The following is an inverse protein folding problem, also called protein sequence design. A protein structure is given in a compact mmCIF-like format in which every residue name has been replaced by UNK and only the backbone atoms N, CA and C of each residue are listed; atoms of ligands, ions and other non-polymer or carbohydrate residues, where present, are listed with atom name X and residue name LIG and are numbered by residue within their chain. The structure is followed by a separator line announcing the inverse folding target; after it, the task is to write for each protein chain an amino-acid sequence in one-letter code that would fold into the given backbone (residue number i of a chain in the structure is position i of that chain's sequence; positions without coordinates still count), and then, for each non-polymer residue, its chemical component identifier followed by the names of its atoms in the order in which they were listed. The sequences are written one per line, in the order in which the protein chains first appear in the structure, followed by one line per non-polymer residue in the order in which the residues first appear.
data_IF_252563179462
#
_entry.id   IF_252563179462
#
_cell.length_a   1.000
_cell.length_b   1.000
_cell.length_c   1.000
_cell.angle_alpha   90.00
_cell.angle_beta   90.00
_cell.angle_gamma   90.00
#
_symmetry.space_group_name_H-M   'P 1'
#
loop_
_entity.id
_entity.type
_entity.pdbx_description
1 polymer ?
#
# COMPACT_ATOMS: atom_id res chain seq x y z
N UNK A 1 -1.73 10.84 2.02
CA UNK A 1 -0.29 11.54 1.82
C UNK A 1 0.03 10.48 0.62
N UNK A 2 0.51 10.59 -0.47
CA UNK A 2 1.08 9.98 -1.16
C UNK A 2 2.48 9.57 -1.58
N UNK A 3 3.23 8.45 -1.51
CA UNK A 3 5.01 8.62 -2.22
C UNK A 3 4.72 7.42 -3.25
N UNK A 4 5.69 7.85 -4.43
CA UNK A 4 5.85 7.07 -5.88
C UNK A 4 7.30 6.08 -5.29
N UNK A 5 6.96 5.05 -4.52
CA UNK A 5 8.43 4.13 -4.24
C UNK A 5 7.50 2.48 -4.36
N UNK A 6 8.40 1.60 -4.47
CA UNK A 6 8.33 0.09 -4.46
C UNK A 6 7.50 -0.23 -3.61
N UNK A 7 6.15 -1.36 -3.86
CA UNK A 7 5.77 -1.55 -2.66
C UNK A 7 6.87 -2.53 -1.62
N UNK A 8 6.02 -1.95 -0.24
CA UNK A 8 6.91 -2.59 0.89
C UNK A 8 8.20 -1.53 1.41
N UNK A 9 8.13 -0.03 0.84
CA UNK A 9 9.01 0.78 0.46
C UNK A 9 8.01 1.94 1.23
N UNK A 10 6.93 1.80 1.71
CA UNK A 10 5.89 2.98 2.20
C UNK A 10 6.51 4.12 2.73
N UNK A 11 7.76 3.70 3.96
CA UNK A 11 8.22 4.26 4.92
C UNK A 11 9.62 5.04 4.41
N UNK A 12 9.87 4.87 3.45
CA UNK A 12 11.25 5.74 2.69
C UNK A 12 11.95 4.30 2.23
N UNK A 13 13.16 4.67 2.09
CA UNK A 13 14.05 3.49 1.30
C UNK A 13 15.17 2.69 2.06
N UNK A 14 15.55 1.56 2.06
CA UNK A 14 16.18 0.55 3.17
C UNK A 14 17.61 1.32 3.44
N UNK A 15 17.74 1.63 4.44
CA UNK A 15 18.73 1.69 5.39
C UNK A 15 19.32 3.42 4.71
N UNK A 16 18.55 4.13 4.24
CA UNK A 16 18.20 5.80 4.07
C UNK A 16 17.52 6.42 5.06
N UNK A 17 18.14 7.04 6.31
CA UNK A 17 17.77 7.02 7.52
C UNK A 17 16.34 8.60 7.22
N UNK A 18 17.45 9.54 6.18
CA UNK A 18 16.69 10.93 6.40
C UNK A 18 15.92 10.65 5.28
N UNK A 19 15.83 10.24 4.35
CA UNK A 19 14.69 9.67 3.37
C UNK A 19 13.57 8.67 4.28
N UNK A 20 13.33 8.28 4.84
CA UNK A 20 12.63 7.37 5.98
C UNK A 20 11.96 8.92 6.87
N UNK A 21 12.88 9.49 7.71
CA UNK A 21 12.43 10.31 8.37
C UNK A 21 11.29 11.13 7.82
N UNK A 22 12.17 11.86 6.20
CA UNK A 22 11.41 12.96 5.39
C UNK A 22 9.99 12.17 5.01
N UNK A 23 9.93 10.92 4.55
CA UNK A 23 8.41 10.61 4.31
C UNK A 23 7.48 10.34 5.42
N UNK A 24 7.81 9.73 6.42
CA UNK A 24 7.07 9.69 7.89
C UNK A 24 6.82 11.05 8.33
N UNK A 25 7.63 12.59 8.31
CA UNK A 25 7.20 12.95 8.82
C UNK A 25 6.16 14.20 7.75
N UNK A 26 6.99 14.12 6.31
CA UNK A 26 5.65 14.24 5.23
C UNK A 26 4.18 13.73 5.40
N UNK A 27 4.32 12.84 5.58
CA UNK A 27 2.94 11.77 5.79
C UNK A 27 2.31 12.33 7.33
N UNK A 28 2.74 12.77 8.46
CA UNK A 28 2.38 13.09 9.54
C UNK A 28 1.49 14.30 9.12
N UNK A 29 2.11 15.11 8.95
CA UNK A 29 2.08 16.64 8.32
C UNK A 29 0.89 16.91 7.45
N UNK A 30 0.57 15.53 6.62
CA UNK A 30 -0.66 15.74 6.07
C UNK A 30 -1.86 16.22 6.95
N UNK A 31 -1.59 15.88 8.04
CA UNK A 31 -3.04 15.92 9.27
C UNK A 31 -2.92 17.70 9.25
N UNK A 32 -1.99 18.35 9.21
CA UNK A 32 -2.30 19.42 10.04
C UNK A 32 -2.13 20.09 7.76
N UNK A 33 -1.86 19.55 7.19
CA UNK A 33 -2.33 20.61 5.84
C UNK A 33 -3.24 20.43 5.12
N UNK A 34 -3.73 18.82 5.00
CA UNK A 34 -4.76 18.50 4.34
C UNK A 34 -5.68 18.81 4.72
N UNK A 35 -6.75 19.86 3.70
CA UNK A 35 -8.16 20.38 4.31
C UNK A 35 -9.41 20.21 4.25
N UNK A 36 -9.33 19.31 2.51
CA UNK A 36 -10.98 18.57 2.27
C UNK A 36 -11.12 17.50 2.60
N UNK A 37 -11.77 16.71 2.51
CA UNK A 37 -12.07 15.25 2.28
C UNK A 37 -12.03 15.30 0.62
N UNK A 38 -11.24 13.81 0.54
CA UNK A 38 -10.80 13.16 -0.64
C UNK A 38 -9.45 14.09 -1.27
N UNK A 39 -8.59 15.11 -0.62
CA UNK A 39 -7.68 15.24 -0.54
C UNK A 39 -6.27 14.31 -0.75
N UNK A 40 -5.06 14.15 -1.68
CA UNK A 40 -4.52 13.87 -1.80
C UNK A 40 -3.33 14.63 -1.80
N UNK A 41 -2.25 14.54 -0.69
CA UNK A 41 -1.13 15.59 -0.96
C UNK A 41 0.49 14.78 -1.52
N UNK A 42 0.69 14.72 -2.23
CA UNK A 42 1.90 13.63 -2.92
C UNK A 42 3.26 14.46 -1.74
N UNK A 43 4.02 13.11 -1.49
CA UNK A 43 5.14 13.64 -0.95
C UNK A 43 6.52 13.40 -2.14
N UNK A 44 6.75 14.90 -2.04
CA UNK A 44 8.30 15.03 -3.52
C UNK A 44 9.90 14.34 -2.77
N UNK A 45 9.25 12.95 -3.07
CA UNK A 45 10.78 11.83 -2.76
C UNK A 45 11.20 10.84 -4.45
N UNK A 46 12.07 11.11 -4.55
CA UNK A 46 12.78 9.86 -5.82
C UNK A 46 13.49 8.89 -5.33
N UNK A 47 12.80 7.51 -6.09
CA UNK A 47 13.74 6.61 -6.16
C UNK A 47 14.65 6.34 -6.15
N UNK A 48 15.15 7.32 -7.30
CA UNK A 48 16.64 7.41 -8.18
C UNK A 48 16.46 6.67 -9.69
N UNK A 49 15.16 5.43 -9.65
CA UNK A 49 15.04 4.65 -10.65
C UNK A 49 13.75 4.87 -10.81
N UNK A 50 13.17 4.26 -12.06
CA UNK A 50 11.67 3.79 -12.31
C UNK A 50 11.76 2.31 -13.31
N UNK A 51 13.22 1.64 -12.90
CA UNK A 51 13.24 0.14 -13.26
C UNK A 51 12.30 -0.83 -12.34
N UNK A 52 12.06 -0.60 -11.00
CA UNK A 52 11.13 -1.16 -10.02
C UNK A 52 9.64 -0.98 -10.87
N UNK A 53 9.34 0.06 -11.38
CA UNK A 53 7.94 -0.05 -12.11
C UNK A 53 8.12 -1.00 -12.95
N UNK A 54 8.74 -1.52 -14.03
CA UNK A 54 8.30 -2.55 -14.93
C UNK A 54 8.52 -3.56 -14.29
N UNK A 55 9.23 -4.24 -13.23
CA UNK A 55 9.16 -5.53 -12.43
C UNK A 55 7.66 -5.48 -11.55
N UNK A 56 7.20 -4.42 -11.25
CA UNK A 56 5.68 -4.54 -10.57
C UNK A 56 4.74 -4.71 -11.22
N UNK A 57 5.30 -4.22 -13.20
CA UNK A 57 4.01 -4.25 -13.92
C UNK A 57 4.11 -5.39 -14.48
N UNK A 58 5.34 -6.16 -14.22
CA UNK A 58 5.34 -7.42 -15.43
C UNK A 58 4.35 -8.44 -15.13
N UNK A 59 3.59 -9.16 -16.18
CA UNK A 59 3.07 -10.40 -16.27
C UNK A 59 4.03 -11.57 -16.57
N UNK A 60 5.35 -11.33 -16.74
CA UNK A 60 6.00 -12.97 -17.31
C UNK A 60 6.84 -13.64 -15.93
N UNK A 61 6.23 -12.81 -14.36
CA UNK A 61 6.65 -13.66 -13.56
C UNK A 61 5.69 -14.78 -12.92
N UNK A 62 6.19 -16.39 -12.35
CA UNK A 62 5.19 -17.12 -11.93
C UNK A 62 4.66 -16.10 -10.82
N UNK A 63 3.03 -16.74 -10.49
CA UNK A 63 2.56 -16.19 -9.26
C UNK A 63 2.81 -16.52 -8.02
N UNK A 64 3.78 -16.30 -7.60
CA UNK A 64 4.48 -15.84 -5.89
C UNK A 64 3.40 -15.50 -4.97
N UNK A 65 2.14 -15.26 -4.95
CA UNK A 65 0.91 -15.08 -3.89
C UNK A 65 0.90 -16.74 -3.62
N UNK A 66 -0.05 -16.26 -2.57
CA UNK A 66 -0.34 -17.81 -2.04
C UNK A 66 -1.55 -18.18 -2.35
N UNK A 67 -1.74 -19.38 -2.74
CA UNK A 67 -2.76 -20.28 -3.32
C UNK A 67 -4.51 -19.11 -2.61
N UNK A 68 -4.78 -19.11 -3.07
CA UNK A 68 -6.78 -18.02 -2.30
C UNK A 68 -7.19 -19.34 -1.56
N UNK A 69 -7.12 -18.50 -0.27
CA UNK A 69 -8.14 -19.95 0.23
C UNK A 69 -10.05 -19.22 -0.23
N UNK A 70 -10.14 -20.54 -0.60
CA UNK A 70 -11.39 -20.66 -1.28
C UNK A 70 -12.52 -20.87 -0.16
N UNK A 71 -12.37 -21.30 0.96
CA UNK A 71 -13.45 -21.10 2.12
C UNK A 71 -13.94 -19.43 2.39
N UNK A 72 -15.39 -19.49 1.70
CA UNK A 72 -16.08 -17.92 2.19
C UNK A 72 -16.03 -17.27 3.85
N UNK A 73 -15.28 -16.49 3.79
CA UNK A 73 -14.83 -15.20 5.02
C UNK A 73 -16.20 -14.65 5.22
N UNK A 74 -17.01 -15.39 7.04
CA UNK A 74 -18.26 -14.71 7.49
C UNK A 74 -17.31 -13.82 8.60
N UNK A 75 -18.08 -12.69 9.06
CA UNK A 75 -17.73 -11.73 10.03
C UNK A 75 -18.07 -12.22 11.45
N UNK A 76 -18.92 -12.92 11.55
CA UNK A 76 -19.94 -14.13 12.55
C UNK A 76 -20.36 -14.95 12.02
N UNK A 77 -20.84 -16.12 12.77
CA UNK A 77 -21.01 -17.16 12.74
C UNK A 77 -22.76 -17.71 11.97
N UNK A 78 -23.36 -16.50 12.34
CA UNK A 78 -24.77 -16.11 12.04
C UNK A 78 -24.81 -15.62 10.47
N UNK A 79 -24.11 -14.70 9.74
CA UNK A 79 -23.72 -14.52 8.62
C UNK A 79 -23.26 -15.74 7.80
N UNK A 80 -22.68 -16.53 7.92
CA UNK A 80 -22.36 -17.93 8.02
C UNK A 80 -23.57 -18.29 7.38
N UNK A 81 -24.53 -18.76 8.72
CA UNK A 81 -25.61 -19.31 8.55
C UNK A 81 -26.73 -18.92 8.09
N UNK A 82 -26.89 -17.92 7.63
CA UNK A 82 -27.49 -16.62 7.11
C UNK A 82 -27.33 -16.77 5.42
N UNK A 83 -26.54 -17.14 5.01
CA UNK A 83 -25.70 -17.30 3.68
C UNK A 83 -25.92 -18.97 3.02
N UNK A 84 -25.68 -19.71 3.81
CA UNK A 84 -25.79 -21.09 3.82
C UNK A 84 -26.98 -21.90 3.54
N UNK A 85 -28.10 -21.23 4.27
CA UNK A 85 -29.24 -21.92 4.77
C UNK A 85 -30.70 -21.55 3.48
N UNK A 86 -29.75 -20.43 2.85
CA UNK A 86 -30.81 -20.36 1.24
C UNK A 86 -30.68 -21.37 0.12
#
# INVERSE_FOLDING_TARGET
MFVNYPLGHSAGKPFDRADQEYVVESALNGFNSLKKSSQIGMIDSDWGSTGWKNEANSTAGEDTRQPRDTRPQYQFEEDRIAAETI
#
